data_IF_987517912452
#
_entry.id   IF_987517912452
#
_cell.length_a   1.000
_cell.length_b   1.000
_cell.length_c   1.000
_cell.angle_alpha   90.00
_cell.angle_beta   90.00
_cell.angle_gamma   90.00
#
_symmetry.space_group_name_H-M   'P 1'
#
loop_
_entity.id
_entity.type
_entity.pdbx_description
1 polymer ?
#
# COMPACT_ATOMS: atom_id res chain seq x y z
N UNK A 1 -5.50 11.44 4.32
CA UNK A 1 -5.18 12.93 3.69
C UNK A 1 -5.37 13.08 2.38
N UNK A 2 -5.09 13.69 1.02
CA UNK A 2 -5.51 13.89 -0.44
C UNK A 2 -4.07 14.17 -0.52
N UNK A 3 -3.45 13.65 -1.74
CA UNK A 3 -2.15 14.75 -1.95
C UNK A 3 -2.42 14.89 -4.11
N UNK A 4 -3.40 15.55 -5.08
CA UNK A 4 -3.34 15.03 -5.93
C UNK A 4 -3.13 17.05 -6.76
N UNK A 5 -2.79 17.29 -7.63
CA UNK A 5 -2.74 18.56 -8.46
C UNK A 5 -4.07 19.08 -8.75
N UNK A 6 -4.82 18.82 -9.07
CA UNK A 6 -6.74 19.44 -8.88
C UNK A 6 -6.74 19.48 -7.73
N UNK A 7 -6.96 20.93 -7.18
CA UNK A 7 -7.95 21.32 -6.22
C UNK A 7 -9.50 20.56 -5.92
N UNK A 8 -10.11 20.69 -7.53
CA UNK A 8 -11.41 19.87 -7.54
C UNK A 8 -11.25 18.67 -7.33
N UNK A 9 -10.51 17.55 -7.74
CA UNK A 9 -10.16 16.17 -7.72
C UNK A 9 -9.73 15.80 -6.34
N UNK A 10 -9.01 16.89 -5.59
CA UNK A 10 -9.26 16.74 -3.95
C UNK A 10 -10.72 17.18 -3.29
N UNK A 11 -11.29 17.91 -3.64
CA UNK A 11 -12.82 18.42 -2.70
C UNK A 11 -13.84 16.71 -3.43
N UNK A 12 -13.57 16.69 -4.77
CA UNK A 12 -14.46 15.45 -5.27
C UNK A 12 -13.89 14.32 -4.62
N UNK A 13 -12.87 14.00 -4.02
CA UNK A 13 -12.16 12.79 -3.27
C UNK A 13 -12.91 12.83 -1.87
N UNK A 14 -12.48 13.91 -1.48
CA UNK A 14 -13.09 14.25 0.34
C UNK A 14 -14.46 13.99 0.57
N UNK A 15 -14.76 14.93 -0.89
CA UNK A 15 -16.41 14.17 -0.47
C UNK A 15 -16.95 13.09 -0.30
N UNK A 16 -15.94 11.77 -1.33
CA UNK A 16 -16.20 10.60 -1.28
C UNK A 16 -15.86 9.79 -0.05
N UNK A 17 -14.44 10.31 0.59
CA UNK A 17 -14.25 9.94 1.87
C UNK A 17 -15.35 10.44 2.90
N UNK A 18 -15.40 11.50 2.65
CA UNK A 18 -16.53 11.65 3.82
C UNK A 18 -17.77 11.09 4.15
N UNK A 19 -18.54 10.40 2.90
CA UNK A 19 -19.47 9.54 2.96
C UNK A 19 -19.57 8.74 3.58
N UNK A 20 -18.36 7.52 4.16
CA UNK A 20 -18.11 6.57 5.11
C UNK A 20 -18.46 7.10 6.32
N UNK A 21 -18.75 6.89 7.31
CA UNK A 21 -18.52 6.92 8.75
C UNK A 21 -17.09 6.41 9.37
N UNK A 22 -16.75 5.38 8.84
CA UNK A 22 -15.36 5.11 9.50
C UNK A 22 -13.93 6.39 8.68
N UNK A 23 -14.00 6.58 7.83
CA UNK A 23 -13.34 7.37 6.96
C UNK A 23 -13.49 8.78 7.40
N UNK A 24 -12.26 9.74 7.41
CA UNK A 24 -12.57 10.98 7.44
C UNK A 24 -10.95 12.10 6.67
N UNK A 25 -11.44 12.96 6.52
CA UNK A 25 -10.67 13.51 5.40
C UNK A 25 -9.86 14.87 6.59
N UNK A 26 -8.37 14.42 6.33
CA UNK A 26 -7.49 15.42 7.76
C UNK A 26 -6.68 16.32 6.68
N UNK A 27 -6.73 16.15 5.44
CA UNK A 27 -6.01 17.50 4.79
C UNK A 27 -5.68 17.35 3.26
N UNK A 28 -5.59 18.18 2.31
CA UNK A 28 -5.16 17.80 1.18
C UNK A 28 -4.21 18.57 0.58
N UNK A 29 -3.12 18.17 -0.45
CA UNK A 29 -1.81 19.07 -1.26
C UNK A 29 -2.30 18.88 -2.42
N UNK A 30 -1.13 19.90 -3.20
CA UNK A 30 -1.34 19.64 -4.27
C UNK A 30 -0.21 19.58 -5.32
N UNK A 31 0.87 19.30 -4.66
CA UNK A 31 2.37 19.20 -4.75
C UNK A 31 3.39 18.12 -3.70
N UNK A 32 4.42 17.66 -4.20
CA UNK A 32 4.88 16.84 -3.48
C UNK A 32 5.59 17.28 -1.81
N UNK A 33 6.19 18.78 -2.00
CA UNK A 33 6.20 19.27 -0.35
C UNK A 33 5.20 19.33 0.49
N UNK A 34 4.63 19.95 -0.06
CA UNK A 34 3.68 20.18 0.58
C UNK A 34 2.41 19.18 1.08
N UNK A 35 2.33 17.77 0.46
CA UNK A 35 2.18 16.86 0.50
C UNK A 35 3.00 16.07 2.09
N UNK A 36 4.36 16.09 2.02
CA UNK A 36 5.67 15.81 2.80
C UNK A 36 5.13 16.80 4.05
N UNK A 37 4.69 18.03 3.54
CA UNK A 37 4.99 18.81 4.96
C UNK A 37 3.43 18.65 5.92
N UNK A 38 2.65 18.56 5.37
CA UNK A 38 1.00 18.46 6.01
C UNK A 38 1.06 16.78 6.43
N UNK A 39 1.69 15.67 5.74
CA UNK A 39 1.71 14.52 6.34
C UNK A 39 2.38 15.02 7.87
N UNK A 40 3.53 15.20 7.92
CA UNK A 40 4.05 15.47 9.18
C UNK A 40 3.66 16.19 10.21
N UNK A 41 2.70 17.01 9.84
CA UNK A 41 2.01 17.96 10.90
C UNK A 41 0.49 17.49 11.41
N UNK A 42 -0.21 16.43 10.01
CA UNK A 42 -1.70 15.90 10.33
C UNK A 42 -1.49 14.34 10.86
N UNK A 43 -0.50 13.91 10.68
CA UNK A 43 -0.53 12.76 11.05
C UNK A 43 -1.20 11.65 10.49
N UNK A 44 -1.73 11.68 9.33
CA UNK A 44 -2.74 10.97 8.53
C UNK A 44 -2.32 9.60 8.48
N UNK A 45 -3.43 8.49 8.60
CA UNK A 45 -3.05 6.60 8.33
C UNK A 45 -2.67 6.64 7.50
N UNK A 46 -3.50 7.19 6.16
CA UNK A 46 -3.27 7.11 5.08
C UNK A 46 -3.02 8.25 4.19
N UNK A 47 -2.66 8.10 2.97
CA UNK A 47 -2.46 9.42 2.02
C UNK A 47 -2.91 8.68 0.71
N UNK A 48 -4.07 9.51 0.33
CA UNK A 48 -4.30 8.99 -1.48
C UNK A 48 -3.84 9.65 -1.86
N UNK A 49 -2.80 8.96 -2.87
CA UNK A 49 -1.85 10.10 -3.68
C UNK A 49 -2.47 9.66 -5.77
N UNK A 50 -3.02 11.09 -6.17
CA UNK A 50 -2.58 10.75 -7.21
C UNK A 50 -1.35 10.72 -8.26
N UNK A 51 -1.41 9.66 -8.97
CA UNK A 51 0.23 8.67 -9.85
C UNK A 51 0.37 10.30 -10.55
N UNK A 52 -0.01 11.01 -10.91
CA UNK A 52 0.19 12.52 -11.82
C UNK A 52 0.79 13.76 -11.53
N UNK A 53 1.04 13.27 -9.29
CA UNK A 53 1.30 13.96 -8.84
C UNK A 53 2.40 15.27 -9.56
N UNK A 54 2.15 15.96 -10.07
CA UNK A 54 3.21 16.98 -10.22
C UNK A 54 3.61 16.96 -11.56
N UNK A 55 3.99 15.29 -11.80
CA UNK A 55 4.27 15.08 -13.22
C UNK A 55 3.78 13.86 -13.29
N UNK A 56 3.86 13.27 -14.90
CA UNK A 56 4.00 11.52 -14.88
C UNK A 56 4.67 10.92 -14.43
N UNK A 57 3.82 10.02 -13.09
CA UNK A 57 4.23 9.07 -12.20
C UNK A 57 4.79 9.47 -11.33
N UNK A 58 4.96 10.97 -11.03
CA UNK A 58 5.78 11.81 -10.16
C UNK A 58 4.69 11.82 -8.53
N UNK A 59 3.41 11.20 -8.40
CA UNK A 59 2.73 10.53 -7.01
C UNK A 59 3.58 9.14 -6.26
N UNK A 60 4.37 8.47 -7.18
CA UNK A 60 5.11 7.61 -6.67
C UNK A 60 6.44 8.02 -5.83
N UNK A 61 7.09 9.26 -6.95
CA UNK A 61 7.87 9.73 -6.14
C UNK A 61 7.65 10.24 -4.44
N UNK A 62 6.30 10.88 -4.74
CA UNK A 62 5.76 11.41 -3.47
C UNK A 62 5.26 10.19 -2.45
N UNK A 63 4.98 9.31 -2.73
CA UNK A 63 4.63 8.19 -1.99
C UNK A 63 5.80 7.59 -1.16
N UNK A 64 6.90 7.51 -1.95
CA UNK A 64 8.55 6.77 -1.32
C UNK A 64 9.07 7.90 -0.49
N UNK A 65 8.54 9.05 -0.68
CA UNK A 65 9.21 10.49 -0.03
C UNK A 65 8.36 10.69 1.58
N UNK A 66 6.80 10.30 1.33
CA UNK A 66 5.93 9.84 2.41
C UNK A 66 6.87 8.83 3.82
N UNK A 67 6.88 7.39 2.71
CA UNK A 67 7.09 6.46 3.69
C UNK A 67 8.40 6.25 4.14
N UNK A 68 9.55 7.26 3.53
CA UNK A 68 10.70 7.50 4.37
C UNK A 68 10.51 7.96 5.39
N UNK A 69 9.29 8.88 5.79
CA UNK A 69 9.52 9.94 6.99
C UNK A 69 8.26 9.10 8.23
N UNK A 70 7.24 8.24 7.61
CA UNK A 70 5.91 7.16 8.24
C UNK A 70 6.61 5.84 7.64
N UNK A 71 7.14 4.62 7.79
CA UNK A 71 7.33 3.51 7.32
C UNK A 71 6.03 2.98 7.53
N UNK A 72 5.11 3.07 8.44
CA UNK A 72 3.68 2.46 8.48
C UNK A 72 2.62 3.27 7.54
N UNK A 73 2.71 4.26 7.15
CA UNK A 73 1.98 5.52 6.55
C UNK A 73 0.97 4.11 5.43
N UNK A 74 -0.27 3.72 5.25
CA UNK A 74 -0.98 3.71 4.28
C UNK A 74 -0.68 4.35 2.90
N UNK A 75 -0.71 4.16 1.99
CA UNK A 75 -0.46 4.60 0.58
C UNK A 75 -1.54 3.87 -0.30
N UNK A 76 -2.33 4.69 -0.58
CA UNK A 76 -3.48 4.70 -1.84
C UNK A 76 -3.22 5.48 -3.12
N UNK A 77 -2.74 4.48 -4.10
CA UNK A 77 -2.73 5.16 -5.32
C UNK A 77 -3.97 5.49 -6.15
N UNK A 78 -4.07 6.56 -6.77
CA UNK A 78 -5.18 6.81 -7.70
C UNK A 78 -4.61 7.50 -9.28
N UNK A 79 -5.35 6.26 -9.74
CA UNK A 79 -4.97 6.48 -11.49
C UNK A 79 -5.91 6.64 -12.37
N UNK A 80 -5.53 7.29 -13.52
CA UNK A 80 -6.54 7.12 -14.72
C UNK A 80 -5.87 5.93 -15.69
N UNK A 81 -4.99 4.99 -14.94
CA UNK A 81 -4.35 4.48 -15.92
C UNK A 81 -4.33 2.96 -15.76
N UNK A 82 -5.09 1.93 -16.54
CA UNK A 82 -5.65 0.84 -16.63
C UNK A 82 -4.60 -0.22 -17.70
N UNK A 83 -3.80 0.44 -18.63
CA UNK A 83 -3.41 -0.17 -19.73
C UNK A 83 -2.55 -1.05 -19.51
N UNK A 84 -1.86 -1.85 -19.95
CA UNK A 84 -0.44 -2.45 -19.39
C UNK A 84 0.51 -1.63 -20.00
N UNK A 85 1.04 -0.99 -21.04
CA UNK A 85 2.03 0.03 -20.99
C UNK A 85 2.68 0.48 -20.05
N UNK A 86 1.45 1.82 -19.46
CA UNK A 86 1.26 2.56 -18.48
C UNK A 86 1.65 2.37 -17.04
N UNK A 87 0.73 0.81 -16.68
CA UNK A 87 1.39 0.00 -15.36
C UNK A 87 2.70 -0.84 -14.96
N UNK A 88 2.90 -1.17 -16.67
CA UNK A 88 4.61 -1.45 -16.29
C UNK A 88 5.95 -0.54 -16.07
N UNK A 89 5.44 0.55 -16.31
CA UNK A 89 5.93 2.04 -16.02
C UNK A 89 6.18 2.34 -14.26
N UNK A 90 5.04 1.99 -13.36
CA UNK A 90 5.06 1.47 -11.89
C UNK A 90 5.99 0.92 -11.37
N UNK A 91 7.04 0.85 -10.67
CA UNK A 91 7.90 0.18 -10.10
C UNK A 91 7.38 -1.26 -9.55
N UNK A 92 7.74 -2.30 -10.00
CA UNK A 92 7.93 -3.95 -9.56
C UNK A 92 7.54 -3.77 -8.05
N UNK A 93 6.73 -4.63 -7.55
CA UNK A 93 6.69 -4.88 -5.88
C UNK A 93 6.07 -3.50 -5.51
N UNK A 94 5.45 -2.39 -5.73
CA UNK A 94 4.46 -1.42 -4.99
C UNK A 94 3.39 -1.98 -4.24
N UNK A 95 2.81 -3.10 -5.63
CA UNK A 95 1.45 -3.59 -5.08
C UNK A 95 1.35 -4.63 -3.79
N UNK A 96 2.70 -4.81 -3.64
CA UNK A 96 2.80 -5.89 -2.36
C UNK A 96 2.22 -4.97 -0.88
N UNK A 97 2.68 -3.57 -1.36
CA UNK A 97 2.51 -2.89 -0.11
C UNK A 97 2.06 -1.62 -0.02
N UNK A 98 1.07 -0.59 -0.77
CA UNK A 98 -0.18 -0.04 -1.65
C UNK A 98 -1.13 -0.35 -2.10
N UNK A 99 -1.91 0.14 -1.79
CA UNK A 99 -3.57 0.12 -2.65
C UNK A 99 -3.45 0.60 -4.23
N UNK A 100 -3.74 0.29 -5.09
CA UNK A 100 -4.19 1.36 -6.58
C UNK A 100 -5.67 0.80 -6.86
N UNK A 101 -6.18 2.57 -6.91
CA UNK A 101 -7.21 1.98 -7.33
C UNK A 101 -7.52 3.22 -9.02
N UNK A 102 -8.11 3.13 -9.58
CA UNK A 102 -8.40 3.23 -11.15
C UNK A 102 -9.78 4.86 -10.38
N UNK A 103 -9.24 6.24 -11.09
CA UNK A 103 -10.10 7.02 -10.59
C UNK A 103 -11.89 7.61 -10.66
N UNK A 104 -12.03 6.16 -11.84
CA UNK A 104 -13.63 5.71 -11.54
C UNK A 104 -13.98 5.10 -10.45
N UNK A 105 -13.26 4.02 -10.15
CA UNK A 105 -13.39 2.98 -8.78
C UNK A 105 -13.12 4.51 -7.44
N UNK A 106 -12.56 5.11 -7.52
CA UNK A 106 -12.23 6.01 -6.15
C UNK A 106 -13.09 6.82 -6.28
N UNK A 107 -13.82 6.86 -7.11
CA UNK A 107 -15.51 8.06 -7.02
C UNK A 107 -16.67 7.03 -6.31
N UNK A 108 -16.07 5.87 -6.06
CA UNK A 108 -17.44 4.86 -5.22
C UNK A 108 -17.03 4.91 -4.21
N UNK A 109 -17.91 5.62 -3.08
CA UNK A 109 -17.30 5.56 -1.58
C UNK A 109 -17.14 4.47 -0.23
N UNK A 110 -17.64 3.23 -1.16
CA UNK A 110 -17.34 1.96 -0.58
C UNK A 110 -16.10 1.15 -1.02
N UNK A 111 -16.07 1.35 -2.02
CA UNK A 111 -14.28 0.69 -2.62
C UNK A 111 -13.29 1.53 -2.37
N UNK A 112 -13.39 3.19 -2.00
CA UNK A 112 -12.36 4.37 -1.46
C UNK A 112 -12.19 4.05 -0.09
N UNK A 113 -13.47 3.46 0.60
CA UNK A 113 -13.12 3.31 2.40
C UNK A 113 -12.59 2.02 2.76
N UNK A 114 -13.21 1.09 1.36
CA UNK A 114 -12.51 -0.39 1.45
C UNK A 114 -10.67 -0.53 1.64
N UNK A 115 -10.14 0.48 0.31
CA UNK A 115 -9.27 0.81 0.03
C UNK A 115 -8.11 1.42 0.87
N UNK A 116 -8.75 2.31 2.20
CA UNK A 116 -7.89 2.98 2.82
C UNK A 116 -8.38 2.55 3.71
N UNK A 117 -8.63 1.81 4.01
CA UNK A 117 -9.08 1.10 5.66
C UNK A 117 -8.02 -0.03 5.24
N UNK A 118 -7.93 -1.01 4.29
CA UNK A 118 -6.84 -2.17 4.03
C UNK A 118 -5.38 -1.60 4.11
N UNK A 119 -5.27 -0.02 3.58
CA UNK A 119 -3.97 0.62 3.64
C UNK A 119 -3.53 1.04 4.80
N UNK A 120 -4.88 1.25 5.81
CA UNK A 120 -3.83 1.44 7.11
C UNK A 120 -4.01 0.49 7.91
N UNK A 121 -4.12 -1.20 7.47
CA UNK A 121 -4.11 -2.36 7.96
C UNK A 121 -2.65 -3.09 7.86
N UNK A 122 -2.17 -2.22 6.41
CA UNK A 122 -0.95 -3.03 5.54
C UNK A 122 -1.72 -4.09 4.66
N UNK A 123 -2.67 -3.92 4.69
CA UNK A 123 -3.36 -5.18 3.52
C UNK A 123 -3.82 -4.27 2.19
N UNK A 124 -2.93 -4.31 1.44
CA UNK A 124 -2.79 -3.50 -0.57
C UNK A 124 -4.63 -4.17 -0.57
N UNK A 125 -5.37 -3.17 -1.20
CA UNK A 125 -6.48 -3.08 -2.24
C UNK A 125 -6.03 -2.64 -3.70
N UNK A 126 -5.92 -3.92 -4.69
CA UNK A 126 -5.97 -3.03 -6.06
C UNK A 126 -7.61 -3.32 -6.97
N UNK A 127 -7.38 -2.80 -7.57
CA UNK A 127 -8.52 -2.10 -8.52
C UNK A 127 -8.93 -3.88 -9.09
N UNK A 128 -10.17 -4.21 -9.05
CA UNK A 128 -9.99 -5.72 -10.20
C UNK A 128 -10.42 -5.16 -11.37
N UNK A 129 -9.91 -4.64 -12.10
CA UNK A 129 -9.65 -3.93 -13.39
C UNK A 129 -7.75 -3.81 -13.81
N UNK A 130 -7.43 -4.10 -12.64
CA UNK A 130 -5.61 -3.78 -12.83
C UNK A 130 -5.49 -5.35 -12.85
N UNK A 131 -4.48 -5.88 -13.89
CA UNK A 131 -3.82 -6.80 -13.75
C UNK A 131 -2.91 -6.67 -12.65
N UNK A 132 -2.98 -7.70 -11.84
CA UNK A 132 -1.94 -7.99 -10.95
C UNK A 132 -0.61 -8.26 -10.79
N UNK A 133 -0.27 -9.03 -12.26
CA UNK A 133 0.96 -9.22 -12.49
C UNK A 133 1.76 -8.54 -13.02
N UNK A 134 1.30 -7.51 -13.61
CA UNK A 134 1.25 -5.77 -14.33
C UNK A 134 2.12 -5.06 -13.49
N UNK A 135 1.79 -5.18 -12.11
CA UNK A 135 2.08 -4.81 -10.58
C UNK A 135 2.95 -5.19 -9.85
N UNK A 136 3.68 -6.69 -10.61
CA UNK A 136 4.58 -6.89 -9.75
C UNK A 136 3.94 -7.95 -8.56
N UNK A 137 2.74 -7.64 -8.34
CA UNK A 137 1.53 -8.04 -7.20
C UNK A 137 1.91 -9.91 -7.88
N UNK A 138 2.83 -10.36 -7.50
CA UNK A 138 2.56 -12.10 -7.14
C UNK A 138 1.36 -12.25 -6.31
N UNK A 139 0.91 -13.45 -6.56
CA UNK A 139 -0.10 -13.13 -5.17
C UNK A 139 -0.18 -13.54 -3.87
N UNK A 140 0.12 -12.41 -3.28
CA UNK A 140 -0.26 -12.71 -1.61
C UNK A 140 -0.68 -13.87 -1.66
N UNK A 141 -0.25 -15.11 -1.64
CA UNK A 141 -0.86 -16.12 -0.76
C UNK A 141 0.28 -16.55 -0.24
N UNK A 142 0.20 -16.90 1.10
CA UNK A 142 0.66 -17.36 1.94
C UNK A 142 2.04 -18.26 1.41
N UNK A 143 1.46 -18.53 0.75
CA UNK A 143 2.46 -19.84 0.05
C UNK A 143 3.72 -18.49 -0.50
N UNK A 144 3.30 -18.03 -1.69
CA UNK A 144 4.40 -17.13 -1.95
C UNK A 144 5.31 -16.24 -1.32
N UNK A 145 5.16 -15.93 -0.02
CA UNK A 145 5.80 -15.21 0.66
C UNK A 145 6.43 -16.12 1.43
N UNK A 146 5.78 -17.31 2.11
CA UNK A 146 6.86 -18.85 2.56
C UNK A 146 7.78 -19.23 1.54
N UNK A 147 6.97 -19.30 0.31
CA UNK A 147 8.28 -19.85 -0.58
C UNK A 147 9.85 -18.71 -1.04
N UNK A 148 9.05 -17.06 -0.38
CA UNK A 148 10.56 -16.23 -0.24
C UNK A 148 11.50 -16.23 0.59
N UNK A 149 10.70 -16.24 1.70
CA UNK A 149 10.76 -16.85 2.75
C UNK A 149 12.05 -18.15 2.96
N UNK A 150 11.41 -19.22 2.10
CA UNK A 150 12.16 -20.48 2.41
C UNK A 150 13.52 -20.83 1.22
N UNK A 151 12.87 -20.14 -0.25
CA UNK A 151 13.70 -20.37 -1.11
C UNK A 151 14.89 -19.11 -1.26
N UNK A 152 14.87 -18.16 -0.44
CA UNK A 152 15.19 -16.98 -1.13
C UNK A 152 16.44 -16.95 -0.27
N UNK A 153 17.71 -16.01 -1.04
CA UNK A 153 19.11 -15.76 0.11
C UNK A 153 18.45 -15.41 1.04
N UNK A 154 19.66 -15.47 2.07
CA UNK A 154 19.62 -15.10 3.81
C UNK A 154 18.97 -13.41 3.48
N UNK A 155 19.61 -12.53 2.73
CA UNK A 155 18.99 -10.89 2.67
C UNK A 155 17.95 -10.70 1.91
N UNK A 156 17.40 -11.84 1.17
CA UNK A 156 15.90 -11.67 0.80
C UNK A 156 14.70 -12.08 1.79
N UNK A 157 15.14 -13.75 2.44
CA UNK A 157 14.25 -13.94 3.59
C UNK A 157 14.32 -12.62 4.87
N UNK A 158 15.27 -12.13 5.42
CA UNK A 158 14.73 -11.42 5.90
C UNK A 158 14.14 -10.29 6.04
N UNK A 159 14.63 -9.38 4.72
CA UNK A 159 13.20 -8.47 3.85
C UNK A 159 11.89 -9.05 3.48
N UNK A 160 11.39 -10.10 3.71
CA UNK A 160 10.47 -10.62 3.52
C UNK A 160 9.83 -10.91 4.99
N UNK A 161 10.43 -11.62 5.74
CA UNK A 161 10.27 -11.50 7.12
C UNK A 161 9.65 -10.30 7.66
N UNK A 162 10.47 -9.00 7.81
CA UNK A 162 10.71 -7.96 8.04
C UNK A 162 9.34 -7.32 7.40
N UNK A 163 8.56 -7.42 6.19
CA UNK A 163 7.73 -6.71 5.33
C UNK A 163 6.44 -7.32 6.11
N UNK A 164 6.50 -8.66 6.42
CA UNK A 164 5.27 -9.49 6.41
C UNK A 164 5.24 -9.93 7.94
N UNK A 165 5.83 -8.96 8.73
CA UNK A 165 5.93 -8.66 10.35
C UNK A 165 4.69 -7.92 10.41
N UNK A 166 3.65 -8.60 11.32
CA UNK A 166 2.10 -8.03 11.61
C UNK A 166 1.59 -7.53 10.67
N UNK A 167 1.81 -8.18 9.63
CA UNK A 167 0.80 -8.58 8.62
C UNK A 167 -0.84 -9.36 8.64
N UNK A 168 -1.43 -9.21 8.56
CA UNK A 168 -2.77 -10.22 8.53
C UNK A 168 -2.95 -10.93 7.20
N UNK A 169 -2.90 -11.81 7.67
CA UNK A 169 -3.96 -12.74 6.24
C UNK A 169 -4.69 -13.61 6.25
N UNK A 170 -5.17 -13.98 5.32
CA UNK A 170 -6.52 -15.18 5.50
C UNK A 170 -5.79 -16.46 5.23
N UNK A 171 -6.06 -17.44 5.84
CA UNK A 171 -5.59 -18.45 6.25
C UNK A 171 -6.71 -19.78 6.47
N UNK A 172 -7.28 -20.70 5.77
CA UNK A 172 -8.28 -21.25 5.85
C UNK A 172 -9.53 -20.56 6.47
N UNK A 173 -9.93 -19.78 5.61
CA UNK A 173 -10.99 -19.08 5.96
C UNK A 173 -10.72 -18.08 7.14
N UNK A 174 -10.07 -17.93 8.19
CA UNK A 174 -9.96 -17.36 9.43
C UNK A 174 -8.77 -16.15 8.83
N UNK A 175 -8.49 -14.92 9.60
CA UNK A 175 -7.80 -13.77 9.81
C UNK A 175 -6.48 -14.25 10.54
N UNK A 176 -5.23 -14.78 10.62
CA UNK A 176 -4.25 -14.68 11.08
C UNK A 176 -3.29 -13.74 10.86
N UNK A 177 -2.23 -13.41 12.15
CA UNK A 177 -1.43 -12.52 12.16
C UNK A 177 0.11 -12.89 12.27
N UNK A 178 0.78 -12.25 11.17
CA UNK A 178 2.11 -12.86 10.40
C UNK A 178 2.97 -12.37 11.96
N UNK A 179 3.54 -13.56 12.35
CA UNK A 179 4.71 -13.12 13.89
C UNK A 179 5.95 -13.68 13.33
N UNK A 180 6.56 -13.04 13.23
CA UNK A 180 8.24 -13.27 13.20
C UNK A 180 8.84 -13.38 14.68
N UNK A 181 8.97 -14.55 15.44
CA UNK A 181 9.79 -14.53 16.27
C UNK A 181 11.34 -14.15 16.17
N UNK A 182 12.04 -13.20 16.72
CA UNK A 182 13.73 -12.38 16.69
C UNK A 182 14.48 -13.44 15.81
N UNK A 183 14.96 -12.99 14.40
CA UNK A 183 15.83 -14.07 13.77
C UNK A 183 17.53 -13.54 14.57
N UNK A 184 17.88 -15.01 14.80
CA UNK A 184 18.89 -15.05 15.29
C UNK A 184 19.97 -14.09 14.58
N UNK A 185 21.14 -13.26 14.89
CA UNK A 185 22.56 -12.82 14.13
C UNK A 185 23.19 -13.66 13.45
N UNK A 186 23.40 -13.01 12.79
CA UNK A 186 24.66 -13.97 11.73
C UNK A 186 25.23 -15.27 11.94
N UNK A 187 24.54 -16.45 12.40
CA UNK A 187 25.04 -17.55 12.33
C UNK A 187 23.86 -18.49 12.06
N UNK A 188 24.28 -19.44 11.16
CA UNK A 188 23.99 -21.13 10.96
C UNK A 188 22.51 -21.15 10.99
N UNK A 189 21.73 -22.11 9.84
CA UNK A 189 20.69 -22.26 10.11
C UNK A 189 19.55 -21.71 10.54
N UNK A 190 18.65 -20.50 10.03
CA UNK A 190 18.19 -19.73 10.37
C UNK A 190 16.40 -20.69 10.07
N UNK A 191 16.19 -21.36 11.34
CA UNK A 191 14.47 -22.21 10.95
C UNK A 191 13.73 -20.70 11.21
N UNK A 192 12.89 -20.49 10.29
CA UNK A 192 11.75 -19.52 10.44
C UNK A 192 10.46 -20.18 10.43
N UNK A 193 10.08 -19.84 12.09
CA UNK A 193 8.76 -20.89 12.40
C UNK A 193 7.39 -19.58 12.42
N UNK A 194 6.57 -19.84 11.39
CA UNK A 194 5.70 -19.39 11.43
C UNK A 194 4.42 -20.19 12.22
N UNK A 195 3.79 -19.34 13.85
CA UNK A 195 2.82 -19.96 14.28
C UNK A 195 1.21 -19.10 14.01
N UNK A 196 0.78 -20.13 13.53
CA UNK A 196 -1.15 -19.68 13.24
C UNK A 196 -0.96 -20.25 15.00
N UNK A 197 -1.96 -18.75 15.28
CA UNK A 197 -2.85 -18.84 16.81
C UNK A 197 -4.39 -19.07 16.38
N UNK A 198 -4.68 -19.98 16.77
CA UNK A 198 -6.31 -20.48 16.51
C UNK A 198 -7.39 -19.53 17.38
#
# INVERSE_FOLDING_TARGET
MIAARSARFIETLAETVNQNASTAMSGGAQDRESAVERAVLLRPDVVIVDIDLGYELGGIDTAFALRKINPTLGIVIVSPYSDPERLAMVPTGLGLEWSYLLTSTARKPELLAKAIQGASWGIPYIDERIDRDLLGVVENSVDSILDRILEGSTKERRIAAKAAKGSMFRFNGKIQTFKVEDLPSDSEENVVTVKAEA
#
